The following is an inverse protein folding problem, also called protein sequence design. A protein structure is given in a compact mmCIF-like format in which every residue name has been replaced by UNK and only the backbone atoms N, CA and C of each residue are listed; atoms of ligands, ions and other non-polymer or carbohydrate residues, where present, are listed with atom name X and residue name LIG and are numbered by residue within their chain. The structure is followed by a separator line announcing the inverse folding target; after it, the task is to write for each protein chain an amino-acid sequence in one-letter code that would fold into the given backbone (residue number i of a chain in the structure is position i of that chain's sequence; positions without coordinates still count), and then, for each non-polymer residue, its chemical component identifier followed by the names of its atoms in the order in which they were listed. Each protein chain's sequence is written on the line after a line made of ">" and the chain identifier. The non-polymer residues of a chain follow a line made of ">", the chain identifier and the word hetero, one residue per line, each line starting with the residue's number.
data_IF_429892955384
#
_entry.id   IF_429892955384
#
_cell.length_a   1.000
_cell.length_b   1.000
_cell.length_c   1.000
_cell.angle_alpha   90.00
_cell.angle_beta   90.00
_cell.angle_gamma   90.00
#
_symmetry.space_group_name_H-M   'P 1'
#
loop_
_entity.id
_entity.type
_entity.pdbx_description
1 polymer ?
#
# COMPACT_ATOMS: atom_id res chain seq x y z
N UNK A 1 29.92 -14.49 -1.23
CA UNK A 1 29.15 -14.52 -0.17
C UNK A 1 27.41 -13.55 -1.02
N UNK A 2 27.83 -12.92 -2.08
CA UNK A 2 26.75 -12.09 -2.55
C UNK A 2 25.96 -12.35 -3.14
N UNK A 3 26.65 -13.48 -4.60
CA UNK A 3 25.76 -13.70 -5.63
C UNK A 3 24.88 -14.44 -5.96
N UNK A 4 24.87 -15.39 -4.19
CA UNK A 4 23.77 -16.84 -3.76
C UNK A 4 22.71 -15.85 -2.97
N UNK A 5 22.85 -14.52 -2.40
CA UNK A 5 21.54 -13.29 -1.76
C UNK A 5 21.00 -13.00 -2.45
N UNK A 6 21.44 -12.50 -3.67
CA UNK A 6 21.38 -12.01 -4.95
C UNK A 6 19.78 -13.00 -5.71
N UNK A 7 20.60 -14.41 -6.32
CA UNK A 7 19.60 -15.23 -6.54
C UNK A 7 18.51 -15.91 -5.62
N UNK A 8 18.69 -16.00 -4.52
CA UNK A 8 17.52 -16.41 -3.58
C UNK A 8 16.59 -15.06 -3.40
N UNK A 9 17.11 -13.14 -3.61
CA UNK A 9 16.16 -12.69 -3.53
C UNK A 9 15.08 -12.41 -4.86
N UNK A 10 15.54 -12.90 -6.11
CA UNK A 10 15.34 -13.15 -7.62
C UNK A 10 14.09 -13.56 -7.31
N UNK A 11 14.40 -15.25 -7.15
CA UNK A 11 13.73 -16.00 -6.73
C UNK A 11 12.36 -15.75 -6.02
N UNK A 12 12.56 -15.41 -5.01
CA UNK A 12 11.57 -15.06 -3.72
C UNK A 12 10.56 -13.59 -4.28
N UNK A 13 11.13 -12.86 -5.20
CA UNK A 13 10.50 -11.49 -6.13
C UNK A 13 9.24 -12.53 -7.35
N UNK A 14 9.91 -13.43 -7.83
CA UNK A 14 9.29 -13.82 -8.74
C UNK A 14 8.31 -14.78 -8.66
N UNK A 15 8.66 -15.02 -7.56
CA UNK A 15 7.54 -16.00 -6.22
C UNK A 15 6.15 -15.28 -5.92
N UNK A 16 6.57 -14.21 -5.54
CA UNK A 16 5.60 -13.12 -4.73
C UNK A 16 4.41 -12.84 -6.37
N UNK A 17 5.21 -12.06 -6.98
CA UNK A 17 4.82 -12.00 -8.15
C UNK A 17 3.51 -13.04 -9.01
N UNK A 18 4.02 -13.90 -9.39
CA UNK A 18 3.37 -15.33 -8.99
C UNK A 18 2.21 -15.92 -9.01
N UNK A 19 2.44 -15.65 -7.12
CA UNK A 19 1.35 -15.67 -6.10
C UNK A 19 0.53 -14.75 -6.22
N UNK A 20 0.75 -13.74 -6.76
CA UNK A 20 -0.66 -12.45 -6.88
C UNK A 20 -1.01 -13.05 -8.43
N UNK A 21 -0.70 -12.66 -8.87
CA UNK A 21 -1.57 -12.90 -10.82
C UNK A 21 -1.88 -14.68 -10.40
N UNK A 22 -1.63 -15.63 -9.97
CA UNK A 22 -2.33 -16.79 -10.19
C UNK A 22 -3.78 -16.49 -8.77
N UNK A 23 -4.06 -15.99 -7.71
CA UNK A 23 -4.43 -15.59 -6.84
C UNK A 23 -5.60 -14.76 -7.78
N UNK A 24 -5.23 -13.69 -8.55
CA UNK A 24 -6.29 -12.56 -9.34
C UNK A 24 -7.00 -13.40 -10.20
N UNK A 25 -5.99 -14.38 -10.36
CA UNK A 25 -7.19 -15.11 -11.46
C UNK A 25 -7.99 -16.40 -11.38
N UNK A 26 -8.03 -16.94 -10.43
CA UNK A 26 -8.06 -17.98 -9.12
C UNK A 26 -9.53 -17.03 -8.43
N UNK A 27 -9.36 -16.24 -7.81
CA UNK A 27 -10.63 -15.31 -7.45
C UNK A 27 -10.89 -13.64 -7.99
N UNK A 28 -12.21 -13.86 -8.56
CA UNK A 28 -12.30 -12.27 -8.96
C UNK A 28 -13.03 -11.48 -7.86
N UNK A 29 -13.11 -12.11 -6.68
CA UNK A 29 -14.34 -11.43 -5.57
C UNK A 29 -14.00 -10.64 -4.76
N UNK A 30 -12.35 -11.00 -4.31
CA UNK A 30 -11.36 -10.13 -3.96
C UNK A 30 -10.56 -9.29 -4.13
N UNK A 31 -10.78 -7.80 -3.49
CA UNK A 31 -9.72 -7.09 -4.00
C UNK A 31 -8.49 -7.13 -4.16
N UNK A 32 -7.66 -6.91 -5.56
CA UNK A 32 -6.04 -7.16 -5.70
C UNK A 32 -5.33 -6.48 -5.57
N UNK A 33 -5.65 -5.04 -5.26
CA UNK A 33 -5.19 -4.09 -4.63
C UNK A 33 -5.69 -3.03 -4.21
N UNK A 34 -5.41 -2.35 -2.83
CA UNK A 34 -5.78 -2.04 -2.27
C UNK A 34 -5.22 -0.33 -2.17
N UNK A 35 -5.69 1.13 -2.26
CA UNK A 35 -5.13 2.01 -2.20
C UNK A 35 -5.45 3.40 -0.88
N UNK A 36 -4.39 3.26 0.10
CA UNK A 36 -4.69 3.64 1.50
C UNK A 36 -3.97 4.97 1.23
N UNK A 37 -4.45 6.34 1.62
CA UNK A 37 -4.43 7.53 2.57
C UNK A 37 -4.49 7.84 3.50
N UNK A 38 -3.06 7.73 4.40
CA UNK A 38 -3.45 7.65 6.01
C UNK A 38 -3.27 9.25 6.23
N UNK A 39 -2.56 10.03 5.06
CA UNK A 39 -2.56 11.35 5.77
C UNK A 39 -2.84 12.22 4.16
N UNK A 40 -3.60 13.48 4.16
CA UNK A 40 -3.85 14.33 3.13
C UNK A 40 -3.05 15.49 3.30
N UNK A 41 -2.46 15.64 4.28
CA UNK A 41 -1.58 16.99 5.09
C UNK A 41 0.02 17.02 4.12
N UNK A 42 0.36 18.10 3.10
CA UNK A 42 1.11 18.31 2.29
C UNK A 42 1.57 19.37 2.37
N UNK A 43 3.28 19.37 2.10
CA UNK A 43 3.99 20.64 2.46
C UNK A 43 3.85 21.49 0.85
N UNK A 44 3.25 20.74 -0.59
CA UNK A 44 3.29 21.10 -1.40
C UNK A 44 1.70 21.71 -2.05
N UNK A 45 2.27 22.13 -3.11
CA UNK A 45 0.95 23.11 -3.56
C UNK A 45 0.12 22.86 -4.90
N UNK A 46 0.82 21.47 -5.35
CA UNK A 46 0.64 21.28 -6.83
C UNK A 46 -1.11 21.26 -7.20
N UNK A 47 -0.86 22.09 -8.58
CA UNK A 47 -2.30 22.59 -8.85
C UNK A 47 -2.92 20.84 -9.60
N UNK A 48 -2.61 20.13 -9.93
CA UNK A 48 -3.01 18.49 -10.63
C UNK A 48 -3.25 17.95 -9.59
N UNK A 49 -2.95 18.27 -7.90
CA UNK A 49 -2.94 17.03 -6.79
C UNK A 49 -4.40 16.97 -6.34
N UNK A 50 -5.17 16.08 -6.07
CA UNK A 50 -6.29 16.06 -5.80
C UNK A 50 -6.50 15.19 -4.51
N UNK A 51 -5.01 14.70 -3.83
CA UNK A 51 -4.77 13.21 -2.55
C UNK A 51 -4.10 14.44 -1.41
N UNK A 52 -4.05 15.83 -1.81
CA UNK A 52 -3.16 16.58 -0.82
C UNK A 52 -4.63 17.41 0.28
N UNK A 53 -4.26 18.23 0.99
CA UNK A 53 -4.78 19.32 1.50
C UNK A 53 -3.93 20.19 2.75
N UNK A 54 -4.68 20.71 3.30
CA UNK A 54 -3.51 21.63 4.32
C UNK A 54 -4.35 21.73 5.77
N UNK A 55 -5.42 21.15 5.76
CA UNK A 55 -6.36 21.09 6.94
C UNK A 55 -6.50 20.13 7.53
N UNK A 56 -6.61 19.02 6.72
CA UNK A 56 -7.27 17.16 7.41
C UNK A 56 -6.20 16.74 8.15
N UNK A 57 -6.58 16.12 9.51
CA UNK A 57 -5.61 15.85 10.67
C UNK A 57 -5.18 14.44 9.74
N UNK A 58 -4.82 13.85 10.27
CA UNK A 58 -4.01 12.54 10.11
C UNK A 58 -5.06 11.48 10.36
N UNK A 59 -4.85 10.26 9.56
CA UNK A 59 -5.84 9.12 10.35
C UNK A 59 -5.53 8.24 11.60
N UNK A 60 -5.97 8.40 12.71
CA UNK A 60 -5.86 7.41 13.81
C UNK A 60 -4.90 6.31 13.62
N UNK A 61 -4.16 6.23 14.03
CA UNK A 61 -3.30 4.54 14.06
C UNK A 61 -3.78 3.77 14.52
N UNK A 62 -4.98 3.36 15.59
CA UNK A 62 -5.41 2.27 16.13
C UNK A 62 -6.50 2.16 14.84
N UNK A 63 -6.91 2.94 14.15
CA UNK A 63 -8.38 3.10 12.64
C UNK A 63 -7.81 2.89 11.46
N UNK A 64 -6.43 2.96 11.22
CA UNK A 64 -5.33 2.53 10.44
C UNK A 64 -5.32 1.21 10.26
N UNK A 65 -4.75 0.78 11.29
CA UNK A 65 -4.66 -0.83 11.63
C UNK A 65 -5.90 -1.90 11.57
N UNK A 66 -7.17 -1.35 11.50
CA UNK A 66 -8.54 -1.57 11.94
C UNK A 66 -8.35 -1.89 10.37
N UNK A 67 -8.55 -0.80 9.26
CA UNK A 67 -8.44 -0.51 7.61
C UNK A 67 -7.82 -2.26 7.24
N UNK A 68 -6.33 -2.14 7.53
CA UNK A 68 -5.64 -2.94 7.14
C UNK A 68 -6.25 -4.04 7.44
N UNK A 69 -6.70 -4.53 8.57
CA UNK A 69 -6.97 -6.22 9.32
C UNK A 69 -8.33 -6.20 7.92
N UNK A 70 -9.11 -5.22 7.93
CA UNK A 70 -10.07 -5.78 7.27
C UNK A 70 -10.16 -5.77 5.80
N UNK A 71 -8.86 -5.21 5.14
CA UNK A 71 -7.96 -5.41 3.88
C UNK A 71 -8.01 -6.26 4.10
N UNK A 72 -7.05 -7.18 5.06
CA UNK A 72 -6.38 -8.79 5.07
C UNK A 72 -7.67 -9.44 4.65
N UNK A 73 -8.55 -9.69 5.94
CA UNK A 73 -10.16 -10.63 5.54
C UNK A 73 -10.61 -10.93 4.50
N UNK A 74 -10.58 -9.58 3.71
CA UNK A 74 -10.84 -9.35 2.20
C UNK A 74 -9.80 -10.26 1.56
N UNK A 75 -8.77 -10.56 1.92
CA UNK A 75 -7.72 -11.35 0.60
C UNK A 75 -7.42 -10.42 0.50
N UNK A 76 -6.91 -8.92 0.32
CA UNK A 76 -6.75 -8.14 -0.31
C UNK A 76 -4.98 -8.37 -0.74
N UNK A 77 -4.24 -8.85 -1.52
CA UNK A 77 -2.89 -9.15 -2.14
C UNK A 77 -1.92 -8.04 -1.80
N UNK A 78 -2.62 -6.65 -2.22
CA UNK A 78 -1.47 -5.35 -1.95
C UNK A 78 -1.87 -4.21 -1.90
N UNK A 79 -1.57 -3.68 -0.29
CA UNK A 79 -1.87 -2.50 -0.45
C UNK A 79 -0.72 -1.46 -0.13
N UNK A 80 -0.85 -0.43 -1.32
CA UNK A 80 -0.27 0.75 -1.23
C UNK A 80 -1.10 2.10 0.02
N UNK A 81 0.38 2.21 0.65
CA UNK A 81 0.22 3.43 1.16
C UNK A 81 0.72 4.82 0.65
N UNK A 82 -0.29 5.68 0.52
CA UNK A 82 0.09 6.86 -0.83
C UNK A 82 -0.45 8.13 0.59
N UNK A 83 -0.73 9.28 -0.44
CA UNK A 83 -1.49 10.29 0.37
C UNK A 83 -0.68 12.26 0.11
N UNK A 84 -0.90 12.88 1.03
CA UNK A 84 -0.10 13.95 0.93
C UNK A 84 1.00 13.67 1.70
N UNK A 85 2.44 14.80 2.42
CA UNK A 85 3.59 14.31 2.37
C UNK A 85 3.63 13.07 3.48
N UNK A 86 3.71 12.12 3.03
CA UNK A 86 3.68 10.94 4.20
C UNK A 86 4.61 10.91 5.20
N UNK A 87 5.96 11.34 4.87
CA UNK A 87 6.89 12.44 6.21
C UNK A 87 6.45 13.02 7.06
N UNK A 88 5.83 13.68 6.72
CA UNK A 88 5.17 14.79 7.55
C UNK A 88 4.80 14.17 8.57
N UNK A 89 5.54 14.54 9.77
CA UNK A 89 5.70 14.26 11.13
C UNK A 89 4.72 15.66 12.10
N UNK A 90 3.62 15.08 12.69
CA UNK A 90 3.04 16.58 13.31
C UNK A 90 2.81 16.51 14.99
#
# INVERSE_FOLDING_TARGET
>A
MGATRRKLREVHRRWREFKLVVRGLASTRHPVAAHIIPIRRCNLSCTYCNEFDSTSPPVPLPLLIERVDRLGELGTSVITISGGEPMLHG
#
